data_IF_672927550660
#
_entry.id   IF_672927550660
#
_cell.length_a   1.000
_cell.length_b   1.000
_cell.length_c   1.000
_cell.angle_alpha   90.00
_cell.angle_beta   90.00
_cell.angle_gamma   90.00
#
_symmetry.space_group_name_H-M   'P 1'
#
loop_
_entity.id
_entity.type
_entity.pdbx_description
1 polymer ?
#
# COMPACT_ATOMS: atom_id res chain seq x y z
N UNK A 1 -22.80 -21.84 40.64
CA UNK A 1 -22.51 -22.23 39.52
C UNK A 1 -23.53 -22.31 38.39
N UNK A 2 -23.35 -20.74 38.09
CA UNK A 2 -24.02 -20.41 37.07
C UNK A 2 -23.44 -20.55 35.50
N UNK A 3 -23.95 -21.35 34.67
CA UNK A 3 -23.82 -22.04 33.43
C UNK A 3 -23.06 -21.03 32.57
N UNK A 4 -21.25 -21.48 32.28
CA UNK A 4 -20.77 -20.97 30.92
C UNK A 4 -21.59 -21.10 29.87
N UNK A 5 -22.08 -19.57 29.67
CA UNK A 5 -23.34 -19.10 28.44
C UNK A 5 -21.77 -18.99 27.41
N UNK A 6 -21.58 -19.45 26.07
CA UNK A 6 -20.78 -19.78 25.41
C UNK A 6 -20.57 -17.99 24.86
N UNK A 7 -19.52 -16.77 25.27
CA UNK A 7 -19.74 -16.05 24.97
C UNK A 7 -19.88 -15.27 22.88
N UNK A 8 -20.51 -15.10 22.45
CA UNK A 8 -20.75 -15.25 21.09
C UNK A 8 -19.25 -14.45 20.54
N UNK A 9 -19.26 -14.99 19.31
CA UNK A 9 -17.64 -14.64 18.84
C UNK A 9 -18.19 -13.12 18.82
N UNK A 10 -16.61 -12.33 18.83
CA UNK A 10 -16.79 -10.83 18.24
C UNK A 10 -16.48 -10.57 17.18
N UNK A 11 -17.52 -9.52 16.84
CA UNK A 11 -18.06 -8.74 15.43
C UNK A 11 -19.07 -8.03 15.58
N UNK A 12 -18.94 -6.88 14.74
CA UNK A 12 -20.08 -6.20 14.98
C UNK A 12 -20.81 -5.93 13.83
N UNK A 13 -22.31 -5.45 14.08
CA UNK A 13 -23.07 -5.59 13.08
C UNK A 13 -22.83 -3.96 11.79
N UNK A 14 -22.70 -4.27 10.62
CA UNK A 14 -22.71 -2.65 9.59
C UNK A 14 -24.03 -2.95 8.88
N UNK A 15 -24.37 -1.58 8.62
CA UNK A 15 -25.73 -1.50 8.05
C UNK A 15 -25.61 -1.45 6.26
N UNK A 16 -25.78 -1.71 5.49
CA UNK A 16 -25.30 -1.35 4.21
C UNK A 16 -27.26 -1.24 3.69
N UNK A 17 -27.41 0.12 3.37
CA UNK A 17 -28.44 0.25 2.60
C UNK A 17 -28.29 0.56 1.13
N UNK A 18 -29.23 0.09 0.47
CA UNK A 18 -29.33 -0.10 -0.95
C UNK A 18 -29.49 1.80 -1.51
N UNK A 19 -29.10 2.22 -2.62
CA UNK A 19 -28.97 3.39 -3.05
C UNK A 19 -30.68 3.94 -3.24
N UNK A 20 -31.08 3.06 -3.53
CA UNK A 20 -32.78 3.19 -3.37
C UNK A 20 -33.66 3.49 -1.31
N UNK A 21 -32.76 2.80 -0.69
CA UNK A 21 -33.24 2.92 0.79
C UNK A 21 -33.75 2.03 1.09
N UNK A 22 -34.41 0.77 0.14
CA UNK A 22 -35.54 -0.18 -0.03
C UNK A 22 -34.66 -1.63 0.53
N UNK A 23 -33.44 -1.96 0.43
CA UNK A 23 -32.95 -2.54 0.89
C UNK A 23 -31.78 -2.62 2.15
N UNK A 24 -31.67 -3.10 3.67
CA UNK A 24 -30.69 -3.25 4.59
C UNK A 24 -30.65 -4.40 4.72
N UNK A 25 -29.51 -4.42 5.00
CA UNK A 25 -28.47 -5.71 5.63
C UNK A 25 -27.99 -5.85 6.50
N UNK A 26 -27.95 -6.07 7.56
CA UNK A 26 -26.77 -6.24 8.52
C UNK A 26 -25.96 -7.24 8.69
N UNK A 27 -24.59 -6.65 8.77
CA UNK A 27 -23.74 -7.69 7.88
C UNK A 27 -22.34 -8.15 9.20
N UNK A 28 -21.94 -9.04 9.61
CA UNK A 28 -20.75 -9.61 10.33
C UNK A 28 -19.56 -8.41 9.88
N UNK A 29 -18.92 -7.95 10.66
CA UNK A 29 -17.52 -7.74 10.42
C UNK A 29 -16.92 -8.40 11.38
N UNK A 30 -15.61 -9.15 10.80
CA UNK A 30 -14.78 -9.89 11.81
C UNK A 30 -13.53 -10.74 10.92
N UNK A 31 -12.29 -10.29 11.04
CA UNK A 31 -11.00 -10.90 10.47
C UNK A 31 -10.73 -9.39 9.17
N UNK A 32 -11.14 -8.55 9.58
CA UNK A 32 -10.93 -7.51 8.39
C UNK A 32 -11.99 -7.58 7.20
N UNK A 33 -13.26 -8.77 7.16
CA UNK A 33 -13.93 -8.77 6.25
C UNK A 33 -15.40 -9.08 6.67
N UNK A 34 -16.46 -8.89 6.27
CA UNK A 34 -17.47 -8.61 5.99
C UNK A 34 -18.08 -10.52 5.73
N UNK A 35 -19.17 -10.69 6.46
CA UNK A 35 -19.60 -12.31 6.81
C UNK A 35 -21.16 -12.05 6.71
N UNK A 36 -21.83 -12.81 5.62
CA UNK A 36 -23.29 -12.72 5.80
C UNK A 36 -23.85 -14.39 6.44
N UNK A 37 -24.70 -14.43 6.13
CA UNK A 37 -25.62 -15.76 6.60
C UNK A 37 -25.78 -15.88 5.14
N UNK A 38 -26.24 -17.12 4.73
CA UNK A 38 -27.33 -17.41 3.48
C UNK A 38 -28.54 -16.77 3.39
N UNK A 39 -29.11 -16.62 4.32
CA UNK A 39 -30.59 -15.65 4.52
C UNK A 39 -30.23 -14.63 4.41
N UNK A 40 -29.39 -13.70 4.86
CA UNK A 40 -28.90 -12.49 4.66
C UNK A 40 -28.61 -11.65 2.75
N UNK A 41 -27.92 -13.16 2.38
CA UNK A 41 -27.31 -13.08 0.66
C UNK A 41 -28.72 -13.03 -0.01
N UNK A 42 -29.85 -13.98 0.69
CA UNK A 42 -31.04 -14.17 -0.61
C UNK A 42 -31.87 -12.59 -0.39
N UNK A 43 -31.58 -12.00 0.75
CA UNK A 43 -32.38 -10.66 0.60
C UNK A 43 -31.36 -9.37 0.65
N UNK A 44 -29.83 -9.61 0.30
CA UNK A 44 -29.12 -8.88 -0.54
C UNK A 44 -29.39 -8.72 -2.03
N UNK A 45 -29.74 -9.60 -2.54
CA UNK A 45 -30.06 -10.14 -3.81
C UNK A 45 -31.22 -10.31 -4.22
N UNK A 46 -32.51 -10.31 -3.07
CA UNK A 46 -33.59 -10.67 -3.73
C UNK A 46 -34.17 -12.23 -4.13
N UNK A 47 -33.40 -13.37 -3.46
CA UNK A 47 -33.68 -14.50 -3.86
C UNK A 47 -34.03 -15.49 -2.81
N UNK A 48 -35.15 -16.67 -2.95
CA UNK A 48 -34.58 -17.20 -2.21
C UNK A 48 -33.31 -18.39 -1.85
N UNK A 49 -33.80 -18.52 -0.50
CA UNK A 49 -32.34 -19.14 0.13
C UNK A 49 -32.29 -20.43 -0.91
N UNK A 50 -32.90 -21.26 -1.65
CA UNK A 50 -33.03 -22.66 -2.43
C UNK A 50 -31.67 -22.27 -3.20
N UNK A 51 -31.88 -21.01 -4.05
CA UNK A 51 -31.44 -20.75 -5.28
C UNK A 51 -30.07 -19.52 -4.86
N UNK A 52 -29.54 -19.30 -3.63
CA UNK A 52 -28.61 -19.06 -3.12
C UNK A 52 -27.70 -20.26 -2.46
N UNK A 53 -28.47 -21.43 -2.00
CA UNK A 53 -27.97 -22.74 -1.94
C UNK A 53 -26.84 -23.36 -3.22
N UNK A 54 -27.83 -23.45 -4.28
CA UNK A 54 -27.22 -23.54 -5.75
C UNK A 54 -26.13 -23.28 -6.13
N UNK A 55 -26.56 -21.73 -5.77
CA UNK A 55 -25.16 -21.02 -6.72
C UNK A 55 -23.77 -21.31 -5.46
N UNK A 56 -24.00 -21.33 -4.34
CA UNK A 56 -22.78 -21.73 -3.79
C UNK A 56 -22.29 -23.16 -3.95
N UNK A 57 -23.26 -24.00 -3.91
CA UNK A 57 -23.05 -25.19 -4.71
C UNK A 57 -22.40 -25.15 -5.91
N UNK A 58 -22.84 -24.65 -6.29
CA UNK A 58 -22.08 -24.45 -8.14
C UNK A 58 -20.34 -24.02 -8.06
N UNK A 59 -20.41 -22.75 -6.99
CA UNK A 59 -18.90 -22.35 -6.87
C UNK A 59 -17.90 -22.90 -6.34
N UNK A 60 -18.39 -23.92 -5.40
CA UNK A 60 -17.04 -25.23 -5.17
C UNK A 60 -16.84 -26.03 -5.80
N UNK A 61 -17.84 -26.43 -6.77
CA UNK A 61 -18.28 -27.83 -7.66
C UNK A 61 -17.35 -27.37 -8.81
N UNK A 62 -16.91 -25.93 -9.37
CA UNK A 62 -15.96 -25.04 -10.21
C UNK A 62 -14.82 -25.12 -9.20
N UNK A 63 -14.51 -25.38 -8.56
CA UNK A 63 -13.10 -24.81 -7.58
C UNK A 63 -12.83 -23.30 -7.44
N UNK A 64 -13.77 -22.50 -7.86
CA UNK A 64 -13.74 -21.25 -7.91
C UNK A 64 -13.33 -20.80 -6.24
N UNK A 65 -13.61 -21.17 -5.33
CA UNK A 65 -12.97 -21.40 -4.11
C UNK A 65 -12.95 -22.06 -2.76
N UNK A 66 -12.23 -22.27 -2.41
CA UNK A 66 -12.30 -23.44 -1.15
C UNK A 66 -13.08 -23.25 -0.39
N UNK A 67 -14.11 -23.77 0.13
CA UNK A 67 -15.02 -23.83 1.39
C UNK A 67 -14.27 -23.74 2.50
N UNK A 68 -13.16 -24.19 3.22
CA UNK A 68 -12.86 -23.84 4.42
C UNK A 68 -12.48 -22.66 4.73
N UNK A 69 -12.30 -22.21 3.43
CA UNK A 69 -11.62 -20.56 3.70
C UNK A 69 -12.37 -19.50 3.49
N UNK A 70 -13.69 -19.66 2.81
CA UNK A 70 -14.79 -18.92 2.71
C UNK A 70 -16.39 -19.22 3.72
N UNK A 71 -16.11 -20.28 4.31
CA UNK A 71 -17.44 -20.78 5.15
C UNK A 71 -17.08 -20.92 6.67
N UNK A 72 -17.69 -19.99 7.99
CA UNK A 72 -17.58 -20.38 9.02
C UNK A 72 -18.63 -20.45 10.24
N UNK A 73 -18.78 -20.99 10.67
CA UNK A 73 -20.35 -21.60 11.85
C UNK A 73 -20.39 -20.65 12.87
N UNK A 74 -21.53 -19.94 12.91
CA UNK A 74 -21.76 -19.13 14.27
C UNK A 74 -22.46 -19.88 14.94
N UNK A 75 -22.47 -19.66 16.24
CA UNK A 75 -24.01 -20.20 17.00
C UNK A 75 -25.18 -19.41 17.27
N UNK A 76 -25.64 -19.52 17.23
CA UNK A 76 -27.21 -18.07 17.11
C UNK A 76 -28.56 -19.25 17.57
N UNK A 77 -28.75 -18.27 18.66
CA UNK A 77 -29.66 -18.60 19.63
C UNK A 77 -30.98 -18.35 19.17
N UNK A 78 -31.80 -19.30 18.87
CA UNK A 78 -33.38 -19.14 17.98
C UNK A 78 -34.15 -18.36 19.01
N UNK A 79 -35.22 -17.87 18.75
CA UNK A 79 -36.50 -17.45 19.62
C UNK A 79 -37.30 -18.40 20.24
N UNK A 80 -36.77 -19.98 20.41
CA UNK A 80 -37.28 -20.66 20.52
C UNK A 80 -36.26 -21.24 22.26
N UNK A 81 -35.13 -20.54 22.12
CA UNK A 81 -34.22 -20.88 23.39
C UNK A 81 -33.31 -21.58 22.77
N UNK A 82 -32.99 -22.55 21.49
CA UNK A 82 -32.30 -23.68 21.12
C UNK A 82 -31.42 -22.74 20.07
N UNK A 83 -30.13 -23.53 20.42
CA UNK A 83 -28.72 -22.79 19.52
C UNK A 83 -28.27 -23.75 18.47
N UNK A 84 -27.77 -23.01 17.29
CA UNK A 84 -27.74 -23.42 15.85
C UNK A 84 -26.43 -23.16 15.52
N UNK A 85 -26.30 -24.12 14.69
CA UNK A 85 -24.32 -23.39 14.06
C UNK A 85 -25.48 -23.01 12.80
N UNK A 86 -24.89 -21.79 12.77
CA UNK A 86 -25.53 -21.26 11.12
C UNK A 86 -24.21 -20.75 10.45
N UNK A 87 -24.26 -21.14 8.87
CA UNK A 87 -22.89 -21.04 8.27
C UNK A 87 -23.50 -19.34 7.84
N UNK A 88 -22.22 -18.96 7.81
CA UNK A 88 -22.02 -17.78 7.29
C UNK A 88 -20.82 -17.68 6.23
N UNK A 89 -20.64 -16.95 5.18
CA UNK A 89 -20.20 -16.81 4.16
C UNK A 89 -19.22 -15.36 3.70
N UNK A 90 -18.20 -15.37 3.48
CA UNK A 90 -17.43 -14.41 3.68
C UNK A 90 -17.48 -13.19 2.41
N UNK A 91 -17.15 -12.25 2.00
CA UNK A 91 -17.28 -11.61 1.45
C UNK A 91 -16.72 -11.97 -0.49
N UNK A 92 -15.83 -12.68 -0.57
CA UNK A 92 -15.81 -13.47 -1.94
C UNK A 92 -16.99 -14.15 -2.43
N UNK A 93 -17.18 -14.96 -1.73
CA UNK A 93 -18.68 -15.79 -1.78
C UNK A 93 -19.49 -15.15 -2.29
N UNK A 94 -19.51 -13.65 -0.98
CA UNK A 94 -21.00 -13.02 -1.49
C UNK A 94 -20.81 -12.54 -2.79
N UNK A 95 -19.96 -11.77 -3.08
CA UNK A 95 -19.18 -11.36 -4.57
C UNK A 95 -20.00 -12.38 -5.64
N UNK A 96 -19.21 -13.58 -5.81
CA UNK A 96 -19.33 -14.86 -6.43
C UNK A 96 -20.88 -14.86 -6.78
N UNK A 97 -21.84 -15.02 -5.95
CA UNK A 97 -23.15 -15.09 -5.35
C UNK A 97 -23.53 -13.91 -6.45
N UNK A 98 -23.62 -12.35 -6.35
CA UNK A 98 -23.42 -11.77 -6.86
C UNK A 98 -23.68 -11.47 -8.42
N UNK A 99 -22.74 -11.96 -8.82
CA UNK A 99 -22.15 -11.94 -10.25
C UNK A 99 -23.59 -13.45 -10.93
N UNK A 100 -23.46 -14.28 -10.00
CA UNK A 100 -24.81 -15.38 -10.61
C UNK A 100 -25.82 -15.15 -10.57
N UNK A 101 -26.46 -14.38 -9.57
CA UNK A 101 -27.48 -14.08 -9.82
C UNK A 101 -28.42 -13.23 -10.39
N UNK A 102 -29.64 -14.12 -11.14
CA UNK A 102 -30.56 -13.18 -11.86
C UNK A 102 -31.65 -12.58 -11.12
N UNK A 103 -31.38 -11.29 -10.52
CA UNK A 103 -32.21 -10.77 -10.14
C UNK A 103 -32.13 -9.00 -10.56
N UNK A 104 -33.32 -8.47 -9.97
CA UNK A 104 -32.96 -6.84 -10.22
C UNK A 104 -32.02 -6.31 -9.16
N UNK A 105 -31.18 -6.60 -8.30
CA UNK A 105 -30.61 -6.38 -7.44
C UNK A 105 -29.10 -6.96 -7.44
N UNK A 106 -29.23 -7.71 -8.23
CA UNK A 106 -27.90 -8.66 -8.92
C UNK A 106 -27.38 -8.11 -10.04
N UNK A 107 -28.74 -7.12 -11.11
CA UNK A 107 -27.97 -6.34 -11.68
C UNK A 107 -27.26 -5.51 -12.05
N UNK A 108 -27.91 -4.61 -10.49
CA UNK A 108 -27.92 -3.41 -10.03
C UNK A 108 -26.15 -3.49 -9.21
N UNK A 109 -26.00 -4.41 -8.67
CA UNK A 109 -24.78 -4.98 -8.62
C UNK A 109 -23.38 -5.09 -9.48
N UNK A 110 -24.10 -5.86 -10.36
CA UNK A 110 -23.27 -5.95 -11.99
C UNK A 110 -22.88 -4.56 -12.33
N UNK A 111 -23.99 -4.05 -12.63
CA UNK A 111 -23.57 -2.27 -12.69
C UNK A 111 -22.95 -1.76 -12.40
N UNK A 112 -22.94 -1.93 -10.90
CA UNK A 112 -22.12 -1.14 -9.76
C UNK A 112 -20.68 -1.44 -9.93
N UNK A 113 -20.18 -2.93 -9.77
CA UNK A 113 -19.01 -3.42 -9.80
C UNK A 113 -18.30 -3.39 -11.18
N UNK A 114 -19.01 -3.03 -12.44
CA UNK A 114 -18.71 -2.74 -13.76
C UNK A 114 -17.89 -1.25 -13.72
N UNK A 115 -18.84 -0.83 -12.86
CA UNK A 115 -18.62 0.66 -13.04
C UNK A 115 -17.39 0.97 -12.09
N UNK A 116 -16.86 0.20 -10.75
CA UNK A 116 -15.82 0.36 -9.96
C UNK A 116 -14.64 -0.05 -10.72
N UNK A 117 -14.54 -1.30 -11.40
CA UNK A 117 -13.77 -1.68 -12.58
C UNK A 117 -13.24 -1.04 -13.05
N UNK A 118 -14.06 -0.29 -14.04
CA UNK A 118 -13.92 0.67 -15.31
C UNK A 118 -13.40 1.90 -14.78
N UNK A 119 -13.97 2.54 -13.39
CA UNK A 119 -13.27 3.77 -12.59
C UNK A 119 -11.69 3.40 -12.18
N UNK A 120 -11.11 1.90 -11.87
CA UNK A 120 -10.34 1.77 -11.31
C UNK A 120 -9.04 1.69 -12.33
N UNK A 121 -9.73 1.05 -13.45
CA UNK A 121 -8.59 0.14 -14.81
C UNK A 121 -8.57 1.87 -15.72
N UNK A 122 -9.27 2.89 -15.56
CA UNK A 122 -8.80 4.24 -16.10
C UNK A 122 -8.33 5.34 -15.41
N UNK A 123 -8.80 5.34 -13.95
CA UNK A 123 -8.36 6.31 -13.35
C UNK A 123 -6.98 5.71 -12.05
N UNK A 124 -7.13 4.35 -12.05
CA UNK A 124 -6.07 3.62 -11.35
C UNK A 124 -6.62 4.10 -10.11
N UNK A 125 -7.11 4.27 -9.41
CA UNK A 125 -7.91 4.21 -7.92
C UNK A 125 -9.31 4.45 -7.83
N UNK A 126 -10.30 3.99 -6.83
CA UNK A 126 -11.59 4.02 -6.64
C UNK A 126 -12.04 4.96 -5.11
N UNK A 127 -12.68 5.12 -4.72
CA UNK A 127 -13.07 5.88 -3.74
C UNK A 127 -14.28 6.30 -3.43
N UNK A 128 -15.00 5.96 -1.99
CA UNK A 128 -16.42 6.07 -1.66
C UNK A 128 -15.74 6.98 -0.56
N UNK A 129 -16.60 8.27 -1.09
CA UNK A 129 -16.06 10.08 -0.55
C UNK A 129 -17.22 10.20 0.40
N UNK A 130 -18.14 9.38 0.56
CA UNK A 130 -19.08 9.62 1.52
C UNK A 130 -18.48 8.87 2.47
N UNK A 131 -18.71 7.98 2.55
CA UNK A 131 -17.74 7.44 3.75
C UNK A 131 -16.47 7.88 4.18
N UNK A 132 -15.41 8.42 3.62
CA UNK A 132 -14.35 8.96 4.03
C UNK A 132 -14.50 10.26 4.49
N UNK A 133 -15.87 10.96 4.02
CA UNK A 133 -16.30 12.02 4.83
C UNK A 133 -16.81 11.92 5.69
N UNK A 134 -17.52 11.05 6.31
CA UNK A 134 -18.49 10.97 7.27
C UNK A 134 -17.66 9.73 8.33
N UNK A 135 -16.65 9.49 8.84
CA UNK A 135 -16.42 8.25 9.70
C UNK A 135 -17.30 8.22 10.72
N UNK A 136 -17.49 7.04 10.89
CA UNK A 136 -18.43 6.44 11.75
C UNK A 136 -18.35 7.29 13.29
N UNK A 137 -19.18 7.41 14.13
CA UNK A 137 -19.05 8.22 15.29
C UNK A 137 -19.42 7.50 16.70
N UNK A 138 -18.02 7.20 17.13
CA UNK A 138 -18.31 6.33 18.18
C UNK A 138 -17.24 5.06 17.84
N UNK A 139 -17.55 3.72 18.98
CA UNK A 139 -16.72 2.52 18.73
C UNK A 139 -17.53 2.06 17.71
N UNK A 140 -17.13 2.07 16.53
CA UNK A 140 -17.28 1.75 15.30
C UNK A 140 -16.22 0.35 15.44
N UNK A 141 -16.33 -1.13 14.87
CA UNK A 141 -15.39 -1.95 14.74
C UNK A 141 -15.05 -2.53 13.08
N UNK A 142 -15.25 -1.23 12.25
CA UNK A 142 -15.14 -1.23 11.34
C UNK A 142 -13.96 0.07 10.92
N UNK A 143 -12.83 -0.34 10.67
CA UNK A 143 -11.69 0.53 10.72
C UNK A 143 -12.24 1.74 10.14
N UNK A 144 -11.27 2.50 10.57
CA UNK A 144 -11.44 3.91 9.67
C UNK A 144 -10.02 3.61 8.87
N UNK A 145 -10.21 3.42 7.61
CA UNK A 145 -8.30 3.40 6.91
C UNK A 145 -8.46 4.73 6.25
N UNK A 146 -8.90 5.87 6.63
CA UNK A 146 -8.69 6.92 5.83
C UNK A 146 -7.07 7.68 6.45
N UNK A 147 -6.43 7.38 7.71
CA UNK A 147 -5.18 7.71 7.82
C UNK A 147 -4.15 7.17 6.77
N UNK A 148 -4.65 5.15 6.64
CA UNK A 148 -3.75 4.66 5.90
C UNK A 148 -3.68 5.56 4.45
N UNK A 149 -5.11 5.63 4.03
CA UNK A 149 -5.00 6.09 2.57
C UNK A 149 -4.40 7.38 2.62
N UNK A 150 -4.38 8.40 3.56
CA UNK A 150 -3.72 9.40 3.67
C UNK A 150 -1.76 9.41 3.51
N UNK A 151 -1.68 8.07 4.39
CA UNK A 151 0.25 7.80 4.13
C UNK A 151 0.30 7.17 2.88
N UNK A 152 -0.42 6.74 1.61
CA UNK A 152 -0.14 6.53 0.88
C UNK A 152 -0.26 6.97 -0.30
N UNK A 153 -0.84 8.34 -0.22
CA UNK A 153 -1.25 9.41 -0.84
C UNK A 153 0.39 10.66 -0.47
N UNK A 154 0.33 10.47 0.62
CA UNK A 154 1.71 11.42 0.67
C UNK A 154 2.76 10.65 0.45
N UNK A 155 3.30 9.00 0.11
CA UNK A 155 4.14 8.11 -0.43
C UNK A 155 4.08 8.32 -1.91
N UNK A 156 2.85 8.57 -2.37
CA UNK A 156 3.06 8.34 -3.99
C UNK A 156 3.31 9.39 -4.31
N UNK A 157 2.96 11.22 -3.48
CA UNK A 157 3.05 12.19 -4.13
C UNK A 157 4.11 12.40 -3.73
N UNK A 158 5.12 11.90 -2.65
CA UNK A 158 6.88 11.70 -2.48
C UNK A 158 7.46 10.99 -3.32
N UNK A 159 6.84 10.44 -4.49
CA UNK A 159 7.87 9.19 -4.96
C UNK A 159 8.78 10.37 -5.79
N UNK A 160 9.61 9.90 -6.00
CA UNK A 160 10.91 11.41 -6.70
C UNK A 160 10.32 11.34 -8.35
N UNK A 161 9.49 10.83 -8.88
CA UNK A 161 9.33 10.92 -10.15
C UNK A 161 7.97 11.86 -9.83
N UNK A 162 7.44 11.69 -9.25
CA UNK A 162 5.94 12.51 -8.54
C UNK A 162 6.44 14.61 -8.25
N UNK A 163 7.88 14.07 -7.04
CA UNK A 163 8.38 15.29 -6.55
C UNK A 163 9.20 16.15 -8.10
N UNK A 164 9.85 15.08 -8.97
CA UNK A 164 10.56 15.83 -9.63
C UNK A 164 9.67 16.60 -10.72
N UNK A 165 8.13 16.05 -11.15
CA UNK A 165 7.72 16.21 -12.01
C UNK A 165 6.71 17.69 -11.46
N UNK A 166 6.50 17.44 -10.18
CA UNK A 166 5.70 19.15 -9.52
C UNK A 166 6.18 19.55 -9.31
N UNK A 167 7.69 19.60 -8.97
CA UNK A 167 8.39 20.73 -8.69
C UNK A 167 8.93 21.30 -9.76
N UNK A 168 9.34 20.45 -11.52
CA UNK A 168 9.42 21.58 -12.66
C UNK A 168 8.29 21.87 -12.79
N UNK A 169 6.76 21.21 -12.92
CA UNK A 169 5.74 22.23 -12.70
C UNK A 169 5.84 23.65 -12.39
N UNK A 170 6.10 23.54 -11.16
CA UNK A 170 6.47 24.99 -9.83
C UNK A 170 7.19 25.92 -11.03
N UNK A 171 8.61 25.15 -10.79
CA UNK A 171 9.76 25.76 -11.28
C UNK A 171 9.89 26.10 -12.82
N UNK A 172 9.21 25.71 -13.39
CA UNK A 172 9.41 26.13 -14.65
C UNK A 172 8.43 27.46 -14.99
N UNK A 173 7.88 27.45 -14.11
CA UNK A 173 6.98 29.58 -13.94
C UNK A 173 8.23 30.19 -12.87
N UNK A 174 9.88 29.73 -13.23
CA UNK A 174 10.47 30.53 -12.67
C UNK A 174 11.25 31.37 -13.67
N UNK A 175 11.57 32.33 -13.78
CA UNK A 175 11.91 33.19 -15.06
C UNK A 175 13.16 32.97 -15.27
N UNK A 176 14.07 32.48 -14.70
CA UNK A 176 15.57 31.37 -15.26
C UNK A 176 15.74 30.58 -15.40
N UNK A 177 14.58 29.67 -15.27
CA UNK A 177 14.68 28.07 -15.64
C UNK A 177 14.92 27.77 -17.04
N UNK A 178 15.41 26.72 -17.21
CA UNK A 178 15.97 26.25 -18.28
C UNK A 178 16.17 24.63 -18.09
N UNK A 179 15.60 24.30 -18.80
CA UNK A 179 16.20 22.50 -18.78
C UNK A 179 16.82 21.78 -19.02
N UNK A 180 17.79 22.12 -19.88
CA UNK A 180 19.68 21.37 -20.22
C UNK A 180 20.16 22.55 -19.20
N UNK A 181 19.83 23.16 -18.67
CA UNK A 181 21.25 23.97 -18.06
C UNK A 181 21.69 23.73 -16.79
N UNK A 182 23.00 23.23 -16.67
CA UNK A 182 23.61 23.43 -15.60
C UNK A 182 23.43 23.54 -13.96
N UNK A 183 22.72 24.72 -13.86
CA UNK A 183 22.24 25.29 -12.69
C UNK A 183 21.18 24.91 -12.68
N UNK A 184 20.48 24.61 -13.31
CA UNK A 184 19.19 23.44 -13.03
C UNK A 184 19.14 22.18 -12.25
N UNK A 185 20.22 21.79 -13.15
CA UNK A 185 20.37 20.28 -12.69
C UNK A 185 21.08 20.47 -11.06
N UNK A 186 22.11 21.24 -10.69
CA UNK A 186 22.83 21.38 -9.43
C UNK A 186 21.57 21.85 -8.55
N UNK A 187 20.46 22.72 -8.89
CA UNK A 187 19.35 23.63 -7.89
C UNK A 187 18.90 21.83 -7.51
N UNK A 188 18.43 21.13 -8.38
CA UNK A 188 17.45 20.06 -7.99
C UNK A 188 18.11 19.04 -7.25
N UNK A 189 19.81 18.86 -7.50
CA UNK A 189 20.54 17.82 -6.48
C UNK A 189 20.79 18.68 -4.90
N UNK A 190 20.71 20.18 -4.96
CA UNK A 190 21.14 20.83 -3.55
C UNK A 190 19.09 20.49 -3.19
N UNK A 191 18.29 20.76 -3.62
CA UNK A 191 17.31 20.56 -2.89
C UNK A 191 17.10 18.79 -2.49
N UNK A 192 17.52 17.93 -3.46
CA UNK A 192 17.49 16.25 -2.70
C UNK A 192 18.23 16.60 -1.85
N UNK A 193 19.48 17.08 -1.83
CA UNK A 193 20.08 16.76 -0.24
C UNK A 193 19.47 17.71 0.58
N UNK A 194 19.38 18.73 0.48
CA UNK A 194 18.60 19.51 1.69
C UNK A 194 17.58 19.03 2.41
N UNK A 195 16.79 17.51 1.63
CA UNK A 195 15.46 17.34 1.72
C UNK A 195 15.96 16.04 2.55
N UNK A 196 17.11 15.00 2.01
CA UNK A 196 17.32 13.79 2.85
C UNK A 196 18.37 14.12 4.08
N UNK A 197 18.51 15.20 4.10
CA UNK A 197 19.94 15.57 5.17
C UNK A 197 18.79 16.41 6.49
N UNK A 198 17.67 17.03 6.13
CA UNK A 198 16.77 17.14 6.85
C UNK A 198 15.63 15.92 7.64
N UNK A 199 15.97 15.04 7.46
CA UNK A 199 15.30 13.68 8.01
C UNK A 199 16.18 12.81 8.06
N UNK A 200 18.08 12.93 7.82
CA UNK A 200 19.21 11.85 8.29
C UNK A 200 20.22 12.31 8.60
N UNK A 201 20.12 13.69 8.55
CA UNK A 201 21.34 14.26 8.80
C UNK A 201 23.06 14.22 7.72
N UNK A 202 22.25 13.50 6.65
CA UNK A 202 23.37 12.91 5.69
C UNK A 202 22.87 14.01 4.19
N UNK A 203 23.67 13.85 3.59
CA UNK A 203 23.34 14.07 1.79
C UNK A 203 22.95 12.65 1.24
N UNK A 204 22.53 12.30 0.03
CA UNK A 204 21.51 11.70 -0.25
C UNK A 204 23.11 10.57 -0.57
N UNK A 205 24.35 11.00 -1.29
CA UNK A 205 25.89 10.22 -1.09
C UNK A 205 26.18 9.97 0.29
N UNK A 206 26.16 10.55 1.03
CA UNK A 206 26.75 10.22 2.46
C UNK A 206 25.51 8.65 2.99
N UNK A 207 24.54 9.17 2.75
CA UNK A 207 23.29 8.08 2.63
C UNK A 207 24.02 6.73 2.64
N UNK A 208 24.36 6.19 1.17
CA UNK A 208 24.27 5.56 0.14
C UNK A 208 25.90 4.83 1.15
N UNK A 209 26.54 6.05 1.42
CA UNK A 209 28.07 5.36 1.27
C UNK A 209 28.28 4.69 2.80
N UNK A 210 27.43 5.27 3.97
CA UNK A 210 27.40 5.24 5.04
C UNK A 210 26.44 3.38 5.46
N UNK A 211 25.46 3.19 4.03
CA UNK A 211 24.76 2.24 4.81
C UNK A 211 25.05 0.83 3.64
N UNK A 212 25.61 1.14 2.90
CA UNK A 212 25.75 -0.04 1.87
C UNK A 212 27.00 -0.87 2.41
N UNK A 213 26.37 -2.32 2.53
CA UNK A 213 27.02 -3.35 3.39
C UNK A 213 27.05 -4.80 2.63
N UNK A 214 27.86 -5.07 1.86
CA UNK A 214 27.36 -6.44 1.33
C UNK A 214 26.84 -7.61 2.12
N UNK A 215 27.45 -7.55 3.55
CA UNK A 215 27.15 -8.55 4.23
C UNK A 215 25.50 -8.41 5.03
N UNK A 216 25.07 -7.43 4.84
CA UNK A 216 23.53 -7.17 5.58
C UNK A 216 23.04 -7.71 4.46
N UNK A 217 21.53 -8.10 4.96
CA UNK A 217 20.31 -8.42 4.34
C UNK A 217 20.10 -7.89 3.33
N UNK A 218 19.78 -7.81 2.04
CA UNK A 218 19.77 -7.12 0.94
C UNK A 218 20.64 -5.80 0.44
N UNK A 219 21.69 -6.00 1.13
CA UNK A 219 22.67 -4.67 1.20
C UNK A 219 22.32 -3.45 2.08
N UNK A 220 21.53 -3.99 3.07
CA UNK A 220 21.16 -3.02 3.92
C UNK A 220 20.15 -1.71 2.98
N UNK A 221 19.88 -2.45 2.33
CA UNK A 221 18.25 -1.82 1.13
C UNK A 221 16.99 -1.70 2.39
N UNK A 222 16.33 -1.33 2.11
CA UNK A 222 15.10 -1.13 3.08
C UNK A 222 14.00 -1.09 2.11
N UNK A 223 14.00 -0.79 0.71
CA UNK A 223 13.16 -0.76 -0.08
C UNK A 223 13.84 -0.69 -1.48
N UNK A 224 13.50 -2.09 -2.25
CA UNK A 224 13.59 -1.98 -4.13
C UNK A 224 12.98 -2.44 -4.82
N UNK A 225 13.31 -2.35 -6.06
CA UNK A 225 11.99 -2.89 -7.12
C UNK A 225 12.17 -4.08 -7.43
N UNK A 226 11.15 -4.97 -7.56
CA UNK A 226 11.05 -6.81 -7.87
C UNK A 226 11.70 -7.75 -6.50
N UNK A 227 11.95 -8.72 -7.44
CA UNK A 227 12.41 -9.96 -6.19
C UNK A 227 13.95 -9.65 -5.57
N UNK A 228 14.39 -9.24 -6.36
CA UNK A 228 16.02 -9.45 -5.82
C UNK A 228 16.42 -8.11 -6.22
N UNK A 229 17.29 -7.75 -5.43
CA UNK A 229 18.17 -6.34 -5.64
C UNK A 229 19.12 -5.75 -6.50
N UNK A 230 19.05 -5.14 -7.70
CA UNK A 230 19.68 -4.80 -9.15
C UNK A 230 20.73 -3.92 -8.59
N UNK A 231 21.64 -3.54 -9.40
CA UNK A 231 22.57 -3.04 -9.40
C UNK A 231 22.47 -1.21 -9.35
N UNK A 232 21.21 -0.88 -10.22
CA UNK A 232 20.51 0.40 -9.88
C UNK A 232 20.07 0.50 -8.61
N UNK A 233 19.26 -0.51 -7.82
CA UNK A 233 18.98 0.17 -6.95
C UNK A 233 19.94 0.64 -5.66
N UNK A 234 20.86 0.24 -5.42
CA UNK A 234 22.05 0.24 -4.88
C UNK A 234 22.88 1.68 -4.70
N UNK A 235 21.62 2.48 -5.82
CA UNK A 235 22.82 3.40 -6.55
C UNK A 235 21.00 5.06 -5.71
N UNK A 236 20.42 4.20 -5.36
CA UNK A 236 19.37 5.01 -4.84
C UNK A 236 18.96 5.64 -3.38
N UNK A 237 19.53 6.63 -2.42
CA UNK A 237 19.99 6.99 -1.79
C UNK A 237 18.31 6.80 -0.81
N UNK A 238 16.97 7.18 -1.19
CA UNK A 238 15.49 6.72 -0.97
C UNK A 238 15.60 5.27 -0.46
N UNK A 239 16.10 4.60 -0.76
CA UNK A 239 16.43 2.33 -0.75
C UNK A 239 16.64 2.48 0.55
N UNK A 240 17.74 2.98 1.20
CA UNK A 240 18.16 2.97 2.29
C UNK A 240 17.95 3.79 3.32
N UNK A 241 16.48 4.35 3.51
CA UNK A 241 15.87 4.95 4.48
C UNK A 241 15.10 4.22 5.06
N UNK A 242 15.52 4.71 6.56
CA UNK A 242 14.28 3.52 7.50
C UNK A 242 12.71 4.21 7.67
N UNK A 243 12.37 3.48 8.13
CA UNK A 243 10.80 3.24 7.78
C UNK A 243 10.28 4.83 8.82
N UNK A 244 10.94 5.06 9.98
CA UNK A 244 10.68 6.25 10.38
C UNK A 244 11.14 7.63 9.67
N UNK A 245 12.53 7.70 8.68
CA UNK A 245 13.11 8.45 7.78
C UNK A 245 12.39 8.40 7.04
N UNK A 246 11.82 7.54 6.37
CA UNK A 246 10.98 7.72 5.06
C UNK A 246 10.05 8.29 5.17
N UNK A 247 9.06 8.13 6.30
CA UNK A 247 7.50 8.87 6.84
C UNK A 247 8.13 10.37 6.87
N UNK A 248 9.00 10.79 7.25
CA UNK A 248 9.38 11.78 8.05
C UNK A 248 9.88 12.92 6.52
N UNK A 249 10.59 12.22 5.20
CA UNK A 249 10.72 12.36 4.21
C UNK A 249 9.84 13.08 3.63
N UNK A 250 8.70 11.76 3.25
CA UNK A 250 7.28 12.43 2.43
C UNK A 250 6.37 13.19 3.48
N UNK A 251 6.84 13.67 4.59
CA UNK A 251 5.62 14.60 5.31
C UNK A 251 6.75 15.99 4.99
N UNK A 252 8.01 16.41 4.45
CA UNK A 252 8.54 16.93 4.62
C UNK A 252 7.98 17.66 3.06
N UNK A 253 8.71 16.56 2.26
CA UNK A 253 8.30 16.98 0.53
C UNK A 253 6.98 17.46 0.52
N UNK A 254 5.80 16.63 1.20
CA UNK A 254 4.51 16.94 0.72
C UNK A 254 4.25 18.91 1.32
N UNK A 255 5.01 18.65 2.70
CA UNK A 255 4.66 20.59 3.23
C UNK A 255 5.05 21.54 1.93
N UNK A 256 6.67 21.04 1.39
CA UNK A 256 7.14 21.93 0.81
C UNK A 256 6.49 22.18 -0.19
N UNK A 257 5.98 21.10 -1.27
CA UNK A 257 5.10 21.47 -2.13
C UNK A 257 3.97 22.05 -1.82
N UNK A 258 3.29 21.58 -0.94
CA UNK A 258 2.20 22.65 -0.66
C UNK A 258 2.43 24.00 -0.63
N UNK A 259 3.71 24.11 -0.07
CA UNK A 259 4.08 25.81 0.20
C UNK A 259 4.42 26.33 -1.14
N UNK A 260 5.02 25.46 -1.89
CA UNK A 260 5.82 26.02 -3.19
C UNK A 260 5.05 26.30 -4.09
N UNK A 261 3.58 25.52 -3.97
CA UNK A 261 2.37 25.82 -5.09
C UNK A 261 1.80 26.68 -4.54
N UNK A 262 1.25 27.36 -3.26
CA UNK A 262 0.68 28.30 -2.83
C UNK A 262 1.48 29.44 -3.35
N UNK A 263 3.07 29.56 -2.95
CA UNK A 263 3.95 30.44 -3.48
C UNK A 263 3.99 30.95 -4.93
N UNK A 264 3.82 30.11 -5.58
CA UNK A 264 3.61 30.55 -6.78
C UNK A 264 2.20 30.92 -7.54
N UNK A 265 1.42 30.27 -7.26
CA UNK A 265 -0.08 31.13 -7.27
C UNK A 265 -0.36 32.01 -7.16
N UNK A 266 0.36 32.62 -6.15
CA UNK A 266 0.29 34.51 -5.20
C UNK A 266 1.09 34.86 -6.30
N UNK A 267 2.24 34.70 -7.52
CA UNK A 267 2.41 35.40 -8.28
C UNK A 267 3.70 36.82 -7.61
N UNK A 268 4.79 36.17 -7.72
CA UNK A 268 5.91 37.39 -8.07
C UNK A 268 6.73 36.05 -8.92
N UNK A 269 7.32 37.12 -9.79
CA UNK A 269 8.16 35.88 -10.64
C UNK A 269 9.11 35.70 -9.48
N UNK A 270 9.95 34.49 -9.39
CA UNK A 270 11.25 33.62 -8.55
C UNK A 270 12.08 32.96 -9.25
N UNK A 271 12.71 33.77 -8.90
CA UNK A 271 14.30 32.71 -9.59
C UNK A 271 14.48 31.55 -8.70
N UNK A 272 15.51 30.37 -9.36
CA UNK A 272 15.86 29.34 -8.98
C UNK A 272 16.73 29.86 -7.19
N UNK A 273 17.25 30.81 -7.37
CA UNK A 273 17.83 30.92 -6.39
C UNK A 273 17.08 31.49 -5.32
N UNK A 274 15.67 31.95 -5.49
CA UNK A 274 14.44 32.24 -4.27
C UNK A 274 14.46 31.20 -3.68
N UNK A 275 13.98 30.37 -5.04
CA UNK A 275 13.38 28.53 -4.07
C UNK A 275 14.21 28.23 -3.44
N UNK A 276 16.09 28.29 -3.43
CA UNK A 276 16.91 27.28 -2.53
C UNK A 276 16.74 28.09 -1.48
N UNK A 277 16.68 29.95 -1.38
CA UNK A 277 16.81 30.34 -0.25
C UNK A 277 15.39 30.30 0.88
N UNK A 278 14.05 30.22 0.14
CA UNK A 278 12.95 29.62 1.01
C UNK A 278 12.86 28.53 1.19
N UNK A 279 13.78 27.20 0.38
CA UNK A 279 13.49 26.04 1.02
C UNK A 279 14.75 25.89 2.95
N UNK A 280 15.56 26.65 2.48
CA UNK A 280 16.39 26.73 4.17
C UNK A 280 15.32 27.72 4.65
N UNK A 281 14.31 28.33 4.32
CA UNK A 281 13.59 29.49 5.55
C UNK A 281 12.66 28.30 6.05
N UNK A 282 12.03 27.41 4.80
CA UNK A 282 10.86 26.76 5.26
C UNK A 282 11.44 25.51 6.03
N UNK A 283 12.21 25.03 6.04
CA UNK A 283 13.27 23.70 6.89
C UNK A 283 13.68 24.20 8.39
N UNK A 284 14.25 25.42 8.40
CA UNK A 284 14.27 26.21 9.56
C UNK A 284 13.15 26.86 10.49
N UNK A 285 12.34 27.55 10.12
CA UNK A 285 11.03 27.28 10.42
C UNK A 285 10.30 26.43 10.90
N UNK A 286 10.50 24.69 10.34
CA UNK A 286 10.15 23.84 11.09
C UNK A 286 10.83 22.78 11.88
N UNK A 287 11.27 23.66 12.72
CA UNK A 287 12.72 23.37 13.66
C UNK A 287 13.71 22.20 12.98
N UNK A 288 13.83 21.97 11.78
CA UNK A 288 14.93 20.84 11.10
C UNK A 288 16.52 21.60 10.75
N UNK A 289 16.91 20.82 10.48
CA UNK A 289 18.30 21.13 10.56
C UNK A 289 18.33 21.44 9.09
N UNK A 290 19.58 22.44 8.44
CA UNK A 290 19.59 22.73 7.31
C UNK A 290 21.10 22.24 6.93
N UNK A 291 20.93 21.87 5.78
CA UNK A 291 22.29 21.43 5.21
C UNK A 291 23.15 22.37 4.50
N UNK A 292 24.79 22.88 5.35
CA UNK A 292 25.51 23.74 5.11
C UNK A 292 26.71 22.95 4.53
N UNK A 293 26.27 23.42 2.96
CA UNK A 293 27.44 23.16 1.98
C UNK A 293 26.89 21.81 0.92
N UNK A 294 28.55 21.34 0.44
CA UNK A 294 27.42 20.05 -0.47
C UNK A 294 27.97 18.41 -0.02
N UNK A 295 28.17 18.55 1.34
CA UNK A 295 28.74 17.66 2.30
C UNK A 295 29.86 16.63 1.93
N UNK A 296 30.38 15.64 2.64
CA UNK A 296 31.91 15.07 2.59
C UNK A 296 32.27 14.39 1.91
N UNK A 297 30.76 13.73 0.75
CA UNK A 297 30.70 12.92 0.10
C UNK A 297 30.69 12.90 -1.49
N UNK A 298 31.21 12.52 -2.63
CA UNK A 298 31.07 13.00 -3.87
C UNK A 298 29.60 11.97 -4.24
N UNK A 299 29.14 12.18 -5.06
CA UNK A 299 28.02 11.10 -5.60
C UNK A 299 28.51 10.11 -6.09
N UNK A 300 30.19 10.34 -7.31
CA UNK A 300 30.94 9.12 -7.75
C UNK A 300 31.10 8.41 -6.58
N UNK A 301 32.02 8.78 -5.49
CA UNK A 301 32.57 8.07 -4.78
C UNK A 301 31.42 6.75 -3.84
N UNK A 302 30.43 7.68 -3.61
CA UNK A 302 29.12 6.99 -3.30
C UNK A 302 28.40 5.66 -4.42
N UNK A 303 28.39 5.89 -5.22
CA UNK A 303 27.87 5.13 -5.83
C UNK A 303 29.32 4.17 -6.47
N UNK A 304 30.38 4.57 -6.84
CA UNK A 304 31.53 3.48 -6.82
C UNK A 304 31.57 1.99 -5.62
N UNK A 305 31.48 2.67 -4.41
CA UNK A 305 31.12 2.16 -3.10
C UNK A 305 29.90 1.36 -2.95
N UNK A 306 29.04 1.46 -3.92
CA UNK A 306 28.02 0.73 -4.00
C UNK A 306 27.72 -0.22 -5.16
N UNK A 307 28.33 0.04 -5.90
CA UNK A 307 28.46 -0.99 -6.90
C UNK A 307 29.63 -1.83 -6.63
N UNK A 308 30.79 -1.40 -5.76
CA UNK A 308 31.58 -2.73 -5.28
C UNK A 308 30.93 -3.47 -4.50
N UNK A 309 30.49 -2.76 -3.13
CA UNK A 309 29.89 -4.17 -2.33
C UNK A 309 28.73 -4.78 -3.53
N UNK A 310 28.05 -4.02 -4.10
CA UNK A 310 26.87 -5.27 -4.90
C UNK A 310 27.87 -6.23 -5.55
N UNK A 311 28.87 -6.02 -6.31
CA UNK A 311 29.96 -7.35 -7.05
C UNK A 311 29.88 -7.92 -6.26
N UNK A 312 30.40 -7.78 -4.95
CA UNK A 312 30.88 -8.92 -3.72
C UNK A 312 29.35 -9.38 -3.26
N UNK A 313 28.42 -8.33 -2.92
CA UNK A 313 27.04 -9.26 -2.38
C UNK A 313 26.64 -10.15 -3.34
N UNK A 314 26.38 -9.84 -4.94
CA UNK A 314 26.17 -10.66 -6.20
C UNK A 314 26.90 -11.76 -6.04
N UNK A 315 28.10 -11.89 -6.03
CA UNK A 315 29.24 -13.32 -5.58
C UNK A 315 28.23 -14.21 -4.63
N UNK A 316 28.30 -13.48 -3.70
CA UNK A 316 27.86 -14.52 -2.30
C UNK A 316 26.73 -14.95 -2.33
N UNK A 317 25.28 -14.56 -3.12
CA UNK A 317 24.35 -15.13 -3.27
C UNK A 317 24.34 -15.81 -4.53
N UNK A 318 25.33 -16.01 -5.46
CA UNK A 318 25.56 -16.61 -6.54
C UNK A 318 25.77 -18.31 -5.76
N UNK A 319 26.67 -17.88 -5.09
CA UNK A 319 27.68 -19.12 -4.25
C UNK A 319 26.55 -19.85 -3.56
N UNK A 320 25.93 -19.03 -2.69
CA UNK A 320 24.85 -19.44 -1.97
C UNK A 320 23.36 -20.33 -2.90
N UNK A 321 23.24 -19.67 -3.83
CA UNK A 321 22.42 -20.50 -4.67
C UNK A 321 23.10 -21.82 -5.29
N UNK A 322 24.24 -21.84 -5.77
CA UNK A 322 25.32 -22.79 -6.08
C UNK A 322 24.66 -23.73 -4.85
N UNK A 323 24.88 -23.95 -4.09
CA UNK A 323 25.46 -24.59 -2.70
C UNK A 323 23.70 -25.03 -2.56
N UNK A 324 22.86 -24.31 -2.39
CA UNK A 324 21.10 -24.59 -2.20
C UNK A 324 20.44 -25.95 -3.45
N UNK A 325 21.03 -25.28 -4.67
CA UNK A 325 20.86 -25.83 -5.67
C UNK A 325 21.54 -27.57 -5.87
N UNK A 326 22.83 -27.59 -5.28
CA UNK A 326 23.58 -28.77 -5.37
C UNK A 326 22.56 -29.48 -4.35
N UNK A 327 22.12 -29.13 -3.05
CA UNK A 327 21.99 -29.90 -2.07
C UNK A 327 20.42 -30.36 -2.41
N UNK A 328 19.74 -29.32 -3.18
CA UNK A 328 18.20 -29.55 -3.59
C UNK A 328 18.65 -31.13 -4.70
N UNK A 329 19.28 -30.92 -5.79
CA UNK A 329 19.54 -31.70 -6.60
C UNK A 329 20.03 -33.51 -5.58
N UNK A 330 20.89 -33.26 -5.05
CA UNK A 330 20.98 -34.51 -4.01
C UNK A 330 19.66 -34.46 -2.89
N UNK A 331 19.07 -34.20 -2.82
CA UNK A 331 18.09 -34.79 -2.23
C UNK A 331 16.99 -35.26 -3.38
N UNK A 332 16.83 -34.82 -4.32
CA UNK A 332 16.06 -35.35 -5.45
C UNK A 332 16.32 -36.58 -5.80
N UNK A 333 17.95 -37.00 -5.68
CA UNK A 333 18.72 -37.86 -6.47
C UNK A 333 18.16 -38.75 -5.21
N UNK A 334 18.05 -38.86 -3.98
CA UNK A 334 18.39 -39.59 -3.26
C UNK A 334 16.54 -39.88 -3.26
N UNK A 335 15.81 -39.15 -2.99
CA UNK A 335 13.65 -39.70 -3.36
C UNK A 335 13.92 -40.91 -4.30
N UNK A 336 14.72 -40.49 -5.48
CA UNK A 336 14.50 -41.17 -6.52
C UNK A 336 14.75 -42.81 -6.22
N UNK A 337 16.29 -42.85 -5.79
CA UNK A 337 16.84 -43.76 -5.27
C UNK A 337 16.24 -44.51 -4.16
N UNK A 338 14.99 -43.99 -3.77
CA UNK A 338 14.39 -44.89 -2.30
C UNK A 338 12.84 -45.11 -3.11
N UNK A 339 12.36 -45.07 -4.25
CA UNK A 339 11.31 -44.83 -4.76
C UNK A 339 11.63 -46.40 -5.80
N UNK A 340 12.85 -46.67 -6.14
CA UNK A 340 12.99 -47.95 -7.56
C UNK A 340 13.67 -48.89 -6.81
N UNK A 341 13.28 -49.37 -4.61
CA UNK A 341 13.19 -50.33 -3.38
C UNK A 341 11.91 -50.33 -3.47
#
# INVERSE_FOLDING_TARGET
MTKNTPQAPHGEFVLFTSADGRTRVECRFESDTLWLSQAMIGELYGKAKATISEHIKNIFAEGELDENSVVRLYRTTAADGKSYNVQYFSLPLVLAVGYRVRSSRGTQFRQWATQTLEEYLIKGFVMDDERLKNPPVGHSAVPDYFDEMLERIRDIRASERRVYLRVKEIFTMAADYEPSNQETNRFFQTIQNKLHYACTHMTAAELIASRVDANKPDMGLTSFKGDEVRKTDVTIAKNYLREDEIKELNRIVNMWLDFAEDQALRRKQVFLQDWADKLDQFLSFNDRDVLSGAGKISKKDADNKAKLEFDRFAEQRRRLKESEGALANIAALKAILKKDK
#
